data_IF_690540209019
#
_entry.id   IF_690540209019
#
_cell.length_a   1.000
_cell.length_b   1.000
_cell.length_c   1.000
_cell.angle_alpha   90.00
_cell.angle_beta   90.00
_cell.angle_gamma   90.00
#
_symmetry.space_group_name_H-M   'P 1'
#
loop_
_entity.id
_entity.type
_entity.pdbx_description
1 polymer ?
#
# COMPACT_ATOMS: atom_id res chain seq x y z
N UNK A 1 30.28 -19.16 17.56
CA UNK A 1 30.16 -20.53 16.89
C UNK A 1 31.18 -21.31 17.65
N UNK A 2 31.45 -22.31 18.42
CA UNK A 2 32.61 -23.08 18.82
C UNK A 2 33.48 -23.78 18.04
N UNK A 3 34.81 -23.39 18.24
CA UNK A 3 35.84 -23.77 17.69
C UNK A 3 35.84 -25.17 16.83
N UNK A 4 35.74 -25.06 16.02
CA UNK A 4 36.00 -26.11 14.66
C UNK A 4 37.15 -25.71 14.46
N UNK A 5 38.63 -26.45 14.54
CA UNK A 5 39.90 -25.67 13.91
C UNK A 5 39.95 -25.28 12.93
N UNK A 6 39.21 -26.21 11.95
CA UNK A 6 38.94 -25.90 10.16
C UNK A 6 38.44 -25.51 9.31
N UNK A 7 37.42 -24.81 10.59
CA UNK A 7 36.17 -24.04 9.31
C UNK A 7 36.32 -22.74 9.85
N UNK A 8 36.31 -21.58 8.61
CA UNK A 8 36.54 -20.62 8.79
C UNK A 8 35.55 -19.83 7.90
N UNK A 9 34.52 -19.22 8.78
CA UNK A 9 33.26 -18.68 7.98
C UNK A 9 33.52 -17.54 7.31
N UNK A 10 33.02 -17.66 5.93
CA UNK A 10 32.82 -16.50 4.50
C UNK A 10 31.95 -15.69 4.72
N UNK A 11 32.34 -14.96 4.00
CA UNK A 11 31.38 -13.99 3.78
C UNK A 11 29.70 -14.31 3.45
N UNK A 12 29.74 -15.47 2.68
CA UNK A 12 28.05 -15.99 2.32
C UNK A 12 27.47 -16.30 3.53
N UNK A 13 28.28 -17.10 4.68
CA UNK A 13 27.20 -17.71 5.79
C UNK A 13 27.33 -16.72 6.26
N UNK A 14 27.85 -15.68 6.99
CA UNK A 14 27.42 -14.79 7.62
C UNK A 14 26.58 -13.98 7.24
N UNK A 15 26.46 -13.27 5.56
CA UNK A 15 25.58 -12.66 4.91
C UNK A 15 24.01 -13.60 5.15
N UNK A 16 24.03 -14.79 5.10
CA UNK A 16 22.61 -15.81 4.94
C UNK A 16 22.09 -15.71 7.05
N UNK A 17 23.50 -16.15 7.47
CA UNK A 17 22.72 -16.03 9.12
C UNK A 17 22.02 -14.61 9.29
N UNK A 18 22.84 -13.57 9.05
CA UNK A 18 22.43 -11.93 9.52
C UNK A 18 20.99 -11.66 8.78
N UNK A 19 20.81 -12.49 7.25
CA UNK A 19 19.53 -12.12 6.66
C UNK A 19 18.33 -12.79 7.26
N UNK A 20 18.86 -13.78 7.77
CA UNK A 20 17.91 -14.49 8.51
C UNK A 20 17.50 -14.77 10.33
N UNK A 21 18.29 -13.76 10.97
CA UNK A 21 17.58 -12.94 12.37
C UNK A 21 17.45 -11.46 11.93
N UNK A 22 17.76 -10.98 10.59
CA UNK A 22 16.84 -10.17 10.14
C UNK A 22 15.40 -10.59 9.90
N UNK A 23 15.31 -11.20 9.09
CA UNK A 23 13.60 -11.61 8.86
C UNK A 23 12.89 -12.00 10.13
N UNK A 24 13.78 -12.75 11.20
CA UNK A 24 13.06 -12.98 12.52
C UNK A 24 13.18 -11.40 13.52
N UNK A 25 13.03 -10.41 13.22
CA UNK A 25 13.30 -9.55 13.95
C UNK A 25 14.32 -9.27 15.10
N UNK A 26 15.31 -10.46 14.80
CA UNK A 26 16.41 -10.31 15.80
C UNK A 26 17.55 -9.29 15.54
N UNK A 27 17.29 -8.01 15.33
CA UNK A 27 18.36 -7.25 14.80
C UNK A 27 19.68 -7.05 15.99
N UNK A 28 19.43 -7.45 17.23
CA UNK A 28 20.51 -7.34 18.42
C UNK A 28 21.71 -8.40 17.89
N UNK A 29 21.10 -9.84 17.39
CA UNK A 29 21.73 -11.07 17.31
C UNK A 29 22.44 -10.77 16.03
N UNK A 30 21.64 -9.85 14.68
CA UNK A 30 22.57 -9.96 13.28
C UNK A 30 23.49 -8.55 13.39
N UNK A 31 22.93 -7.77 14.98
CA UNK A 31 24.28 -6.90 14.82
C UNK A 31 25.98 -7.52 15.10
N UNK A 32 25.31 -8.53 16.41
CA UNK A 32 26.69 -9.77 17.11
C UNK A 32 27.16 -10.56 15.99
N UNK A 33 26.84 -10.91 15.28
CA UNK A 33 26.87 -11.76 13.89
C UNK A 33 28.08 -10.97 12.82
N UNK A 34 27.53 -9.84 12.89
CA UNK A 34 28.23 -8.56 12.12
C UNK A 34 29.77 -8.31 12.93
N UNK A 35 29.70 -8.04 14.22
CA UNK A 35 30.75 -8.03 14.99
C UNK A 35 31.97 -8.91 14.99
N UNK A 36 31.57 -10.45 15.29
CA UNK A 36 31.71 -11.73 15.62
C UNK A 36 32.47 -11.65 13.59
N UNK A 37 31.76 -11.40 13.21
CA UNK A 37 32.83 -11.51 11.77
C UNK A 37 33.77 -10.63 11.42
N UNK A 38 34.08 -9.66 12.30
CA UNK A 38 34.99 -8.61 11.89
C UNK A 38 36.12 -8.98 12.87
N UNK A 39 35.65 -9.47 14.78
CA UNK A 39 36.43 -10.15 15.16
C UNK A 39 37.68 -11.29 15.15
N UNK A 40 36.64 -11.99 13.61
CA UNK A 40 37.45 -12.45 13.49
C UNK A 40 38.16 -13.42 11.94
N UNK A 41 38.55 -11.27 11.80
CA UNK A 41 39.50 -10.91 10.88
C UNK A 41 38.76 -11.26 9.66
N UNK A 42 37.54 -11.78 8.73
CA UNK A 42 36.42 -11.85 8.11
C UNK A 42 35.94 -10.26 7.69
N UNK A 43 36.37 -10.19 6.59
CA UNK A 43 36.57 -8.58 6.00
C UNK A 43 34.69 -8.57 5.15
N UNK A 44 33.96 -7.39 5.67
CA UNK A 44 32.45 -7.34 5.04
C UNK A 44 32.21 -7.20 4.02
N UNK A 45 31.51 -7.80 2.94
CA UNK A 45 31.40 -7.27 1.46
C UNK A 45 30.26 -6.71 1.24
N UNK A 46 29.88 -6.06 -0.04
CA UNK A 46 28.64 -5.31 -0.34
C UNK A 46 27.22 -6.74 0.37
N UNK A 47 27.36 -7.80 -0.02
CA UNK A 47 26.50 -8.76 0.40
C UNK A 47 26.23 -8.48 2.00
N UNK A 48 27.05 -8.91 2.64
CA UNK A 48 27.12 -8.33 4.31
C UNK A 48 26.14 -7.66 4.64
N UNK A 49 26.70 -6.48 4.17
CA UNK A 49 26.41 -4.80 4.48
C UNK A 49 24.59 -4.87 3.80
N UNK A 50 24.20 -5.22 2.52
CA UNK A 50 23.08 -5.51 2.67
C UNK A 50 22.47 -6.50 3.28
N UNK A 51 22.57 -7.32 3.62
CA UNK A 51 22.17 -8.44 4.81
C UNK A 51 21.92 -7.64 5.87
N UNK A 52 23.13 -6.48 6.35
CA UNK A 52 22.71 -5.87 7.49
C UNK A 52 21.28 -4.49 7.49
N UNK A 53 21.95 -4.38 5.93
CA UNK A 53 20.88 -2.97 6.26
C UNK A 53 19.00 -3.46 5.90
N UNK A 54 18.84 -4.99 5.52
CA UNK A 54 17.71 -5.27 5.14
C UNK A 54 17.27 -5.88 6.74
N UNK A 55 18.35 -6.46 7.61
CA UNK A 55 18.00 -6.74 9.01
C UNK A 55 17.62 -5.99 9.82
N UNK A 56 17.99 -4.70 9.47
CA UNK A 56 17.73 -3.22 10.27
C UNK A 56 16.15 -3.10 10.03
N UNK A 57 15.98 -2.83 9.17
CA UNK A 57 13.98 -2.47 8.29
C UNK A 57 13.36 -3.35 8.56
N UNK A 58 13.77 -4.96 9.38
CA UNK A 58 13.05 -5.54 9.74
C UNK A 58 12.71 -5.61 11.44
N UNK A 59 12.96 -4.10 11.87
CA UNK A 59 13.06 -3.71 13.23
C UNK A 59 11.76 -2.86 13.57
N UNK A 60 11.09 -2.64 15.07
CA UNK A 60 9.97 -2.91 14.91
C UNK A 60 9.50 -0.97 14.92
N UNK A 61 10.93 -0.78 15.20
CA UNK A 61 11.22 0.82 15.16
C UNK A 61 11.91 1.53 13.54
N UNK A 62 10.42 1.98 13.24
CA UNK A 62 10.82 2.18 11.72
C UNK A 62 11.42 3.41 11.17
N UNK A 63 11.47 4.45 11.94
CA UNK A 63 12.13 5.71 11.93
C UNK A 63 13.90 5.30 12.46
N UNK A 64 14.01 4.70 13.58
CA UNK A 64 15.24 4.61 13.77
C UNK A 64 15.91 3.28 12.66
N UNK A 65 15.24 2.08 12.14
CA UNK A 65 15.56 1.47 11.32
C UNK A 65 16.03 2.25 9.88
N UNK A 66 15.52 3.16 9.44
CA UNK A 66 15.73 4.01 8.34
C UNK A 66 16.55 5.15 8.88
N UNK A 67 16.69 5.32 9.45
CA UNK A 67 18.19 5.96 9.78
C UNK A 67 19.30 5.39 10.28
N UNK A 68 19.29 3.89 10.75
CA UNK A 68 20.61 2.79 10.68
C UNK A 68 20.77 2.72 9.32
N UNK A 69 19.79 2.26 8.55
CA UNK A 69 20.15 1.91 7.24
C UNK A 69 21.08 2.59 6.44
N UNK A 70 20.75 3.83 6.51
CA UNK A 70 21.49 5.10 6.12
C UNK A 70 22.76 5.21 6.15
N UNK A 71 23.09 5.32 7.37
CA UNK A 71 24.12 5.15 8.49
C UNK A 71 25.11 4.36 7.77
N UNK A 72 24.77 3.19 7.85
CA UNK A 72 25.35 1.86 6.95
C UNK A 72 25.67 2.33 4.90
N UNK A 73 24.74 2.56 4.49
CA UNK A 73 25.03 2.99 3.20
C UNK A 73 25.76 4.25 2.94
N UNK A 74 25.82 5.04 3.98
CA UNK A 74 27.06 6.30 3.98
C UNK A 74 28.47 5.45 4.29
N UNK A 75 28.28 4.98 5.33
CA UNK A 75 30.00 3.86 5.34
C UNK A 75 30.17 3.22 4.36
N UNK A 76 29.19 2.46 3.22
CA UNK A 76 29.37 1.49 2.37
C UNK A 76 30.44 2.71 1.32
N UNK A 77 29.80 3.55 1.54
CA UNK A 77 30.15 4.71 0.35
C UNK A 77 31.93 5.14 0.62
N UNK A 78 32.30 5.01 1.84
CA UNK A 78 33.28 5.53 2.09
C UNK A 78 34.42 4.43 2.29
N UNK A 79 33.87 2.96 1.87
CA UNK A 79 35.24 1.94 1.65
C UNK A 79 35.15 1.49 0.19
N UNK A 80 36.70 1.55 -0.24
CA UNK A 80 37.46 1.71 -1.19
C UNK A 80 36.62 -0.10 -2.05
N UNK A 81 36.87 -0.96 -1.28
CA UNK A 81 36.69 -2.95 -1.79
C UNK A 81 35.16 -3.04 -1.28
N UNK A 82 33.82 -2.01 -0.84
CA UNK A 82 32.96 -2.14 -0.56
C UNK A 82 31.67 -1.73 -0.89
N UNK A 83 31.92 -0.87 -2.02
CA UNK A 83 30.66 0.23 -2.59
C UNK A 83 29.40 -0.60 -2.68
N UNK A 84 28.57 0.53 -2.86
CA UNK A 84 26.74 0.12 -2.61
C UNK A 84 26.54 -0.18 -4.35
N UNK A 85 25.80 -1.44 -4.32
CA UNK A 85 25.65 -2.22 -5.78
C UNK A 85 24.15 -1.81 -5.85
N UNK A 86 22.99 -2.39 -7.40
CA UNK A 86 22.18 -2.10 -7.31
C UNK A 86 21.08 -2.61 -6.51
N UNK A 87 21.57 -4.09 -5.76
CA UNK A 87 20.49 -4.06 -4.40
C UNK A 87 20.82 -3.09 -3.51
N UNK A 88 22.06 -2.95 -3.06
CA UNK A 88 21.48 -1.67 -1.90
C UNK A 88 20.77 0.04 -2.38
N UNK A 89 20.80 -0.27 -3.50
CA UNK A 89 19.92 0.85 -3.96
C UNK A 89 18.66 0.56 -3.85
N UNK A 90 18.14 -0.52 -4.26
CA UNK A 90 17.25 -1.19 -4.42
C UNK A 90 16.48 -1.28 -2.86
N UNK A 91 17.22 -1.78 -1.86
CA UNK A 91 16.68 -2.23 -0.77
C UNK A 91 16.30 -0.81 0.04
N UNK A 92 16.87 0.39 -0.19
CA UNK A 92 17.10 1.48 0.20
C UNK A 92 15.80 2.52 -0.19
N UNK A 93 15.38 2.71 -1.66
CA UNK A 93 14.49 2.70 -2.25
C UNK A 93 13.32 2.55 -2.21
N UNK A 94 13.18 1.00 -2.12
CA UNK A 94 12.12 0.42 -1.61
C UNK A 94 11.54 0.48 0.41
N UNK A 95 12.86 0.52 1.15
CA UNK A 95 12.12 1.27 1.67
C UNK A 95 11.81 2.59 2.29
N UNK A 96 12.05 3.72 1.96
CA UNK A 96 11.98 4.78 1.83
C UNK A 96 10.91 5.09 0.76
N UNK A 97 10.04 4.11 0.09
CA UNK A 97 8.86 4.34 -0.75
C UNK A 97 7.98 4.00 0.26
N UNK A 98 8.09 3.21 1.11
CA UNK A 98 7.25 2.04 1.55
C UNK A 98 7.02 3.23 2.86
N UNK A 99 8.00 3.76 3.53
CA UNK A 99 7.99 4.83 4.80
C UNK A 99 7.38 6.12 3.97
N UNK A 100 6.88 6.56 2.98
CA UNK A 100 6.15 7.66 2.18
C UNK A 100 7.07 8.40 2.46
N UNK A 101 8.92 8.70 2.64
CA UNK A 101 9.95 9.51 2.15
C UNK A 101 10.09 9.90 0.72
N UNK A 102 9.62 10.44 0.16
CA UNK A 102 9.83 10.40 -1.02
C UNK A 102 10.99 11.91 -1.42
N UNK A 103 11.22 12.75 -0.58
CA UNK A 103 12.71 13.16 -0.48
C UNK A 103 13.91 12.30 -0.58
N UNK A 104 14.09 11.23 0.56
CA UNK A 104 15.16 10.42 0.47
C UNK A 104 15.06 9.44 -0.74
N UNK A 105 13.82 9.41 -1.47
CA UNK A 105 13.78 8.35 -2.69
C UNK A 105 14.59 9.35 -3.86
N UNK A 106 14.23 10.61 -3.51
CA UNK A 106 15.04 11.48 -4.89
C UNK A 106 15.97 11.93 -4.81
N UNK A 107 16.54 11.59 -3.31
CA UNK A 107 18.14 11.68 -3.41
C UNK A 107 18.60 10.83 -3.42
N UNK A 108 18.69 9.53 -2.99
CA UNK A 108 19.08 8.25 -3.54
C UNK A 108 19.04 7.89 -5.00
N UNK A 109 18.14 8.30 -5.75
CA UNK A 109 18.11 7.92 -7.04
C UNK A 109 18.99 9.20 -7.82
N UNK A 110 19.14 10.45 -7.63
CA UNK A 110 20.13 11.47 -8.14
C UNK A 110 21.26 10.59 -7.94
N UNK A 111 21.83 9.95 -6.55
CA UNK A 111 22.95 9.30 -6.37
C UNK A 111 23.15 8.35 -6.95
N UNK A 112 22.29 7.69 -6.99
CA UNK A 112 22.26 6.27 -8.22
C UNK A 112 22.64 6.86 -9.75
N UNK A 113 21.86 7.50 -10.10
CA UNK A 113 21.93 8.38 -11.43
C UNK A 113 23.49 8.80 -11.70
N UNK A 114 24.15 9.68 -10.62
CA UNK A 114 25.41 10.16 -10.65
C UNK A 114 26.45 9.29 -10.54
N UNK A 115 25.84 8.16 -9.70
CA UNK A 115 27.35 6.22 -9.44
C UNK A 115 27.23 5.91 -11.03
N UNK A 116 28.31 4.78 -11.11
CA UNK A 116 28.25 4.18 -12.05
C UNK A 116 27.68 2.80 -11.93
N UNK A 117 26.60 2.85 -10.83
CA UNK A 117 25.71 1.46 -11.22
C UNK A 117 24.22 1.65 -11.98
N UNK A 118 24.17 1.15 -13.14
CA UNK A 118 23.15 1.21 -13.85
C UNK A 118 21.95 0.72 -13.23
N UNK A 119 20.66 1.77 -13.16
CA UNK A 119 19.19 1.18 -12.66
C UNK A 119 18.69 -0.32 -13.49
N UNK A 120 18.02 -0.78 -12.61
CA UNK A 120 17.20 -2.11 -13.18
C UNK A 120 15.77 -1.77 -13.19
N UNK A 121 15.44 -2.93 -13.61
CA UNK A 121 13.33 -2.78 -13.78
C UNK A 121 13.19 -2.47 -12.58
N UNK A 122 13.69 -3.12 -11.38
CA UNK A 122 13.11 -2.66 -9.89
C UNK A 122 13.56 -1.41 -9.18
N UNK A 123 14.52 -0.77 -9.68
CA UNK A 123 14.88 0.47 -9.46
C UNK A 123 13.42 1.06 -10.50
N UNK A 124 13.44 1.17 -11.41
CA UNK A 124 12.42 1.91 -12.25
C UNK A 124 10.99 1.31 -11.22
N UNK A 125 10.69 0.84 -11.33
CA UNK A 125 9.17 -0.01 -11.19
C UNK A 125 8.89 0.65 -9.54
N UNK A 126 10.08 0.75 -8.65
CA UNK A 126 10.18 0.96 -7.30
C UNK A 126 10.33 2.52 -7.06
N UNK A 127 10.80 3.20 -7.71
CA UNK A 127 10.98 5.05 -7.28
C UNK A 127 9.40 5.35 -8.14
N UNK A 128 9.06 4.39 -9.56
CA UNK A 128 7.79 5.08 -10.10
C UNK A 128 6.76 4.55 -9.10
N UNK A 129 6.91 3.82 -8.48
CA UNK A 129 5.53 3.18 -7.46
C UNK A 129 5.77 4.49 -6.77
N UNK A 130 6.83 4.59 -6.17
CA UNK A 130 7.08 5.83 -4.63
C UNK A 130 6.33 7.32 -5.47
N UNK A 131 6.61 7.54 -6.31
CA UNK A 131 6.34 8.99 -6.74
C UNK A 131 4.64 8.71 -7.12
N UNK A 132 3.91 7.77 -7.49
CA UNK A 132 2.56 7.53 -7.97
C UNK A 132 1.91 7.57 -7.04
N UNK A 133 2.18 6.90 -6.03
CA UNK A 133 1.18 6.85 -4.39
C UNK A 133 1.56 8.62 -3.77
N UNK A 134 2.71 8.86 -4.00
CA UNK A 134 2.53 10.49 -3.47
C UNK A 134 2.39 11.71 -4.35
N UNK A 135 1.59 11.45 -5.27
CA UNK A 135 1.17 12.24 -6.42
C UNK A 135 1.56 12.77 -7.07
N UNK A 136 3.09 12.91 -7.24
CA UNK A 136 3.93 13.06 -8.05
C UNK A 136 3.85 12.47 -9.58
N UNK A 137 3.25 12.99 -10.85
CA UNK A 137 3.09 12.00 -11.63
C UNK A 137 3.75 12.51 -12.27
N UNK A 138 4.37 13.99 -12.79
CA UNK A 138 5.15 14.55 -13.86
C UNK A 138 6.86 14.00 -13.60
N UNK A 139 6.97 13.35 -12.11
CA UNK A 139 8.24 12.47 -11.93
C UNK A 139 8.33 11.46 -12.12
N UNK A 140 7.23 10.60 -11.70
CA UNK A 140 6.82 9.35 -12.38
C UNK A 140 6.87 9.18 -13.75
N UNK A 141 6.42 10.22 -14.58
CA UNK A 141 6.87 10.27 -16.07
C UNK A 141 8.31 10.25 -16.74
N UNK A 142 8.56 11.37 -15.79
CA UNK A 142 10.29 11.34 -16.72
C UNK A 142 11.11 10.47 -16.16
N UNK A 143 10.80 9.44 -14.90
CA UNK A 143 11.71 8.22 -14.67
C UNK A 143 11.11 7.24 -16.10
N UNK A 144 9.78 6.96 -15.94
CA UNK A 144 9.34 6.25 -17.58
C UNK A 144 10.22 6.56 -18.64
N UNK A 145 10.34 7.91 -19.09
CA UNK A 145 11.00 8.44 -19.99
C UNK A 145 12.58 8.10 -19.82
N UNK A 146 13.01 8.35 -18.83
CA UNK A 146 14.40 7.56 -18.56
C UNK A 146 14.47 6.27 -18.78
N UNK A 147 13.64 5.29 -18.10
CA UNK A 147 13.77 3.98 -18.32
C UNK A 147 13.74 3.36 -19.69
N UNK A 148 12.97 4.22 -20.61
CA UNK A 148 12.84 4.06 -22.21
C UNK A 148 14.34 4.13 -23.04
N UNK A 149 15.10 5.56 -22.58
CA UNK A 149 16.16 6.43 -22.69
C UNK A 149 17.21 5.16 -22.47
N UNK A 150 17.43 4.94 -21.36
CA UNK A 150 18.46 3.47 -20.87
C UNK A 150 17.90 2.12 -21.37
N UNK A 151 16.95 1.88 -22.32
CA UNK A 151 16.54 0.81 -23.53
C UNK A 151 15.97 -0.41 -22.02
N UNK A 152 15.86 -0.23 -20.84
CA UNK A 152 14.91 -0.83 -20.24
C UNK A 152 13.76 -0.84 -20.51
N UNK A 153 12.96 -2.53 -21.20
CA UNK A 153 11.45 -2.27 -21.44
C UNK A 153 10.82 -2.84 -20.30
N UNK A 154 9.46 -1.86 -20.43
CA UNK A 154 8.29 -1.83 -19.25
C UNK A 154 8.00 -3.43 -19.18
N UNK A 155 7.52 -3.83 -18.21
CA UNK A 155 7.05 -5.20 -18.03
C UNK A 155 5.98 -5.36 -17.11
N UNK A 156 5.12 -6.13 -17.11
CA UNK A 156 4.08 -5.94 -16.76
C UNK A 156 3.68 -5.21 -15.24
N UNK A 157 4.42 -5.32 -14.42
CA UNK A 157 4.39 -4.47 -13.18
C UNK A 157 5.01 -3.16 -13.56
N UNK A 158 5.27 -2.77 -14.54
CA UNK A 158 5.69 -1.34 -14.63
C UNK A 158 4.40 -0.77 -15.59
N UNK A 159 3.30 -1.43 -16.40
CA UNK A 159 2.33 -1.13 -16.93
C UNK A 159 1.45 -1.30 -15.95
N UNK A 160 1.19 -2.10 -14.81
CA UNK A 160 -0.12 -1.83 -13.91
C UNK A 160 0.22 -0.73 -13.22
N UNK A 161 1.38 -0.84 -12.44
CA UNK A 161 1.52 0.66 -11.66
C UNK A 161 1.06 1.92 -12.67
N UNK A 162 1.68 2.29 -13.49
CA UNK A 162 0.87 3.41 -14.14
C UNK A 162 -0.92 3.22 -14.36
N UNK A 163 -1.14 2.27 -14.68
CA UNK A 163 -2.73 1.98 -14.79
C UNK A 163 -3.15 2.49 -13.25
N UNK A 164 -2.55 2.00 -12.17
CA UNK A 164 -2.90 1.89 -11.15
C UNK A 164 -2.96 3.91 -10.73
N UNK A 165 -1.46 4.45 -11.14
CA UNK A 165 -1.70 5.98 -10.86
C UNK A 165 -2.22 6.78 -11.50
N UNK A 166 -2.04 6.14 -13.00
CA UNK A 166 -3.40 7.55 -13.75
C UNK A 166 -4.88 7.61 -13.49
N UNK A 167 -4.99 5.86 -13.15
CA UNK A 167 -6.46 6.04 -12.97
C UNK A 167 -6.52 6.41 -11.31
N UNK A 168 -6.17 6.30 -9.87
CA UNK A 168 -6.27 7.09 -8.90
C UNK A 168 -6.18 9.00 -9.35
N UNK A 169 -5.86 9.21 -10.18
CA UNK A 169 -5.40 10.46 -10.89
C UNK A 169 -6.92 11.05 -11.66
N UNK A 170 -7.48 10.06 -11.93
CA UNK A 170 -9.02 10.10 -13.00
C UNK A 170 -8.28 10.46 -14.32
N UNK A 171 -6.82 10.35 -14.50
CA UNK A 171 -6.22 11.05 -16.14
C UNK A 171 -6.79 9.62 -16.94
N UNK A 172 -7.59 9.20 -17.34
CA UNK A 172 -8.18 7.70 -18.29
C UNK A 172 -7.96 7.90 -19.37
N UNK A 173 -7.69 8.72 -19.86
CA UNK A 173 -7.16 9.02 -21.15
C UNK A 173 -5.85 8.07 -21.16
N UNK A 174 -4.73 8.60 -20.61
CA UNK A 174 -3.39 7.88 -20.32
C UNK A 174 -3.53 6.74 -19.91
N UNK A 175 -4.75 6.20 -18.53
CA UNK A 175 -4.63 4.55 -18.19
C UNK A 175 -4.75 4.27 -19.60
N UNK A 176 -6.34 4.23 -20.31
CA UNK A 176 -6.44 3.45 -21.52
C UNK A 176 -5.69 3.57 -22.56
N UNK A 177 -4.60 4.55 -22.52
CA UNK A 177 -3.34 4.78 -23.72
C UNK A 177 -2.46 3.42 -23.20
N UNK A 178 -1.83 3.60 -21.85
CA UNK A 178 -0.94 2.46 -21.10
C UNK A 178 -1.65 1.45 -20.83
N UNK A 179 -2.90 1.10 -20.71
CA UNK A 179 -4.02 -0.17 -21.26
C UNK A 179 -3.50 -0.79 -22.39
N UNK A 180 -3.73 -0.06 -23.65
CA UNK A 180 -3.97 -0.63 -25.14
C UNK A 180 -2.22 -0.61 -25.27
N UNK A 181 -1.30 0.04 -24.94
CA UNK A 181 -0.20 -0.25 -25.00
C UNK A 181 0.40 -1.56 -24.40
N UNK A 182 -0.12 -2.20 -23.38
CA UNK A 182 0.11 -3.26 -22.73
C UNK A 182 -0.61 -4.44 -23.60
N UNK A 183 -1.85 -4.59 -24.46
CA UNK A 183 -2.21 -5.29 -25.14
C UNK A 183 -1.21 -5.24 -26.39
N UNK A 184 -0.74 -4.74 -26.84
CA UNK A 184 -0.09 -4.34 -28.64
C UNK A 184 1.35 -5.32 -27.69
N UNK A 185 1.84 -5.03 -26.33
CA UNK A 185 3.45 -5.74 -25.81
C UNK A 185 3.31 -7.03 -26.27
N UNK A 186 4.11 -7.43 -25.38
CA UNK A 186 4.46 -9.36 -25.33
C UNK A 186 3.88 -9.65 -24.26
N UNK A 187 3.70 -8.31 -23.11
CA UNK A 187 3.09 -8.88 -22.03
C UNK A 187 1.86 -9.07 -22.00
N UNK A 188 1.14 -9.93 -20.81
CA UNK A 188 0.03 -9.57 -21.03
C UNK A 188 -0.91 -9.25 -19.36
N UNK A 189 -2.17 -8.92 -19.81
CA UNK A 189 -2.64 -8.34 -18.84
C UNK A 189 -3.01 -9.48 -17.63
N UNK A 190 -2.88 -8.96 -16.50
CA UNK A 190 -3.45 -9.81 -15.25
C UNK A 190 -4.81 -9.28 -14.76
N UNK A 191 -5.37 -10.31 -13.77
CA UNK A 191 -6.45 -9.73 -12.88
C UNK A 191 -6.02 -8.51 -12.18
N UNK A 192 -5.14 -8.57 -11.44
CA UNK A 192 -4.68 -6.74 -11.27
C UNK A 192 -4.93 -5.72 -12.02
N UNK A 193 -4.51 -5.48 -13.50
CA UNK A 193 -4.61 -4.64 -14.60
C UNK A 193 -6.23 -4.46 -14.26
N UNK A 194 -6.95 -5.15 -14.58
CA UNK A 194 -8.17 -4.95 -14.97
C UNK A 194 -9.20 -4.75 -13.44
N UNK A 195 -9.04 -4.94 -12.05
CA UNK A 195 -9.24 -4.65 -11.34
C UNK A 195 -8.70 -3.24 -10.72
N UNK A 196 -7.67 -2.49 -11.03
CA UNK A 196 -7.27 -1.17 -11.02
C UNK A 196 -7.88 -0.79 -12.05
N UNK A 197 -8.43 -0.97 -12.79
CA UNK A 197 -9.12 0.01 -14.14
C UNK A 197 -10.80 -0.13 -13.34
N UNK A 198 -11.47 -1.09 -13.18
CA UNK A 198 -12.53 -1.14 -12.41
C UNK A 198 -12.58 -0.26 -11.47
N UNK A 199 -11.86 -0.36 -10.28
CA UNK A 199 -11.84 0.40 -9.42
C UNK A 199 -11.88 1.64 -9.60
N UNK A 200 -10.79 2.60 -10.57
CA UNK A 200 -10.75 3.70 -10.85
C UNK A 200 -11.58 4.35 -11.15
N UNK A 201 -12.45 3.69 -12.26
CA UNK A 201 -14.00 4.11 -12.64
C UNK A 201 -14.87 4.15 -11.78
N UNK A 202 -15.05 3.19 -11.15
CA UNK A 202 -15.88 3.09 -9.97
C UNK A 202 -15.41 4.04 -9.24
N UNK A 203 -14.23 4.85 -8.53
CA UNK A 203 -14.18 5.87 -8.00
C UNK A 203 -14.36 7.27 -8.28
N UNK A 204 -14.54 7.19 -9.74
CA UNK A 204 -15.25 8.63 -10.50
C UNK A 204 -16.55 8.34 -10.80
N UNK A 205 -17.46 6.93 -10.59
CA UNK A 205 -18.66 6.62 -10.53
C UNK A 205 -19.18 6.59 -12.05
N UNK A 206 -17.97 6.04 -12.70
CA UNK A 206 -18.53 5.65 -14.39
C UNK A 206 -18.43 4.76 -14.59
N UNK A 207 -19.85 4.09 -13.86
CA UNK A 207 -20.39 2.75 -13.78
C UNK A 207 -19.98 1.87 -15.30
N UNK A 208 -20.34 2.55 -16.48
CA UNK A 208 -20.60 1.98 -17.47
C UNK A 208 -19.09 1.14 -17.79
N UNK A 209 -18.23 2.39 -17.76
CA UNK A 209 -16.74 1.84 -18.14
C UNK A 209 -16.25 0.76 -17.45
N UNK A 210 -16.63 0.40 -16.19
CA UNK A 210 -16.01 -0.39 -15.38
C UNK A 210 -16.50 -1.61 -15.36
N UNK A 211 -17.97 -1.70 -15.69
CA UNK A 211 -18.96 -2.58 -16.52
C UNK A 211 -18.00 -3.20 -17.98
N UNK A 212 -17.67 -2.32 -18.63
CA UNK A 212 -17.01 -2.81 -19.86
C UNK A 212 -15.88 -3.48 -19.73
N UNK A 213 -15.09 -2.56 -18.97
CA UNK A 213 -13.49 -3.55 -18.47
C UNK A 213 -13.91 -4.91 -17.43
N UNK A 214 -14.38 -4.86 -16.80
CA UNK A 214 -15.47 -6.51 -16.34
C UNK A 214 -15.60 -7.23 -17.46
N UNK A 215 -16.48 -7.12 -18.48
CA UNK A 215 -16.90 -7.66 -19.74
C UNK A 215 -15.67 -8.32 -20.51
N UNK A 216 -14.48 -7.10 -20.85
CA UNK A 216 -13.75 -7.25 -21.64
C UNK A 216 -12.38 -8.53 -20.68
N UNK A 217 -12.80 -8.38 -19.75
CA UNK A 217 -11.72 -9.00 -19.03
C UNK A 217 -12.34 -10.87 -19.30
N UNK A 218 -13.62 -10.89 -19.16
CA UNK A 218 -14.13 -12.13 -19.42
C UNK A 218 -14.07 -12.85 -20.61
N UNK A 219 -14.48 -12.08 -21.89
CA UNK A 219 -14.09 -12.12 -23.03
C UNK A 219 -12.62 -12.75 -23.64
N UNK A 220 -11.53 -12.00 -22.64
CA UNK A 220 -10.22 -12.37 -22.62
C UNK A 220 -10.20 -13.92 -21.96
N UNK A 221 -10.96 -14.44 -21.51
CA UNK A 221 -10.96 -15.49 -20.75
C UNK A 221 -10.52 -15.53 -19.52
N UNK A 222 -10.57 -14.18 -18.74
CA UNK A 222 -9.76 -14.78 -17.40
C UNK A 222 -10.79 -14.70 -16.54
N UNK A 223 -11.01 -15.66 -15.54
CA UNK A 223 -11.86 -15.63 -14.47
C UNK A 223 -11.59 -15.04 -13.51
N UNK A 224 -12.80 -14.52 -13.13
CA UNK A 224 -12.88 -13.26 -11.87
C UNK A 224 -12.32 -14.02 -10.55
N UNK A 225 -11.77 -13.45 -9.95
CA UNK A 225 -11.28 -14.00 -8.56
C UNK A 225 -12.25 -13.41 -7.48
N UNK A 226 -12.10 -13.58 -5.86
CA UNK A 226 -12.49 -12.62 -5.10
C UNK A 226 -12.40 -11.08 -5.00
N UNK A 227 -10.83 -10.78 -4.93
CA UNK A 227 -10.49 -9.63 -5.22
C UNK A 227 -11.50 -9.11 -6.27
N UNK A 228 -11.77 -9.62 -7.38
CA UNK A 228 -12.10 -8.90 -8.76
C UNK A 228 -13.64 -8.56 -8.12
N UNK A 229 -14.47 -9.43 -7.38
CA UNK A 229 -15.72 -9.20 -6.79
C UNK A 229 -15.47 -8.15 -6.00
N UNK A 230 -14.44 -7.75 -5.12
CA UNK A 230 -14.07 -6.88 -3.63
C UNK A 230 -14.64 -5.40 -5.10
N UNK A 231 -13.71 -5.38 -5.90
CA UNK A 231 -13.64 -4.59 -6.59
C UNK A 231 -14.67 -4.08 -7.40
N UNK A 232 -15.94 -5.32 -7.81
CA UNK A 232 -17.30 -4.74 -8.44
C UNK A 232 -18.18 -4.17 -7.15
N UNK A 233 -18.57 -4.99 -6.10
CA UNK A 233 -18.68 -4.27 -5.26
C UNK A 233 -18.61 -3.23 -4.61
N UNK A 234 -17.18 -2.82 -4.76
CA UNK A 234 -16.56 -1.31 -4.13
C UNK A 234 -17.68 -0.43 -5.02
N UNK A 235 -17.31 -0.73 -6.68
CA UNK A 235 -17.29 0.24 -7.68
C UNK A 235 -18.65 0.27 -8.10
N UNK A 236 -19.74 -0.44 -7.68
CA UNK A 236 -21.34 -0.55 -7.31
C UNK A 236 -21.60 0.55 -5.91
N UNK A 237 -21.19 0.24 -4.98
CA UNK A 237 -21.08 1.06 -3.49
C UNK A 237 -20.38 2.89 -4.17
N UNK A 238 -19.44 2.92 -4.89
CA UNK A 238 -19.42 4.62 -5.24
C UNK A 238 -20.28 5.06 -6.34
N UNK A 239 -20.91 3.97 -7.02
CA UNK A 239 -21.82 4.26 -8.03
C UNK A 239 -23.55 4.21 -7.64
N UNK A 240 -23.26 4.71 -6.52
CA UNK A 240 -24.54 4.45 -5.54
C UNK A 240 -25.84 3.38 -6.31
N UNK A 241 -24.94 2.52 -6.64
CA UNK A 241 -26.15 0.70 -7.10
C UNK A 241 -25.73 0.06 -6.13
N UNK A 242 -26.30 -0.15 -4.81
CA UNK A 242 -26.31 -0.50 -3.70
C UNK A 242 -26.92 -2.30 -4.22
N UNK A 243 -28.07 -2.23 -4.72
CA UNK A 243 -29.00 -3.45 -4.95
C UNK A 243 -27.78 -4.64 -5.65
N UNK A 244 -27.08 -4.09 -6.77
CA UNK A 244 -26.32 -4.42 -7.60
C UNK A 244 -24.98 -4.77 -6.52
N UNK A 245 -24.47 -4.10 -5.76
CA UNK A 245 -23.54 -4.50 -4.98
C UNK A 245 -24.03 -5.73 -4.23
N UNK A 246 -25.59 -5.89 -3.73
CA UNK A 246 -25.91 -6.81 -3.22
C UNK A 246 -25.89 -7.98 -3.55
N UNK A 247 -26.72 -8.46 -4.63
CA UNK A 247 -26.92 -8.95 -5.47
C UNK A 247 -25.62 -10.12 -5.71
N UNK A 248 -24.33 -9.36 -6.11
CA UNK A 248 -23.12 -10.27 -6.44
C UNK A 248 -22.51 -10.25 -5.35
N UNK A 249 -22.94 -9.93 -3.92
CA UNK A 249 -22.02 -10.41 -2.41
C UNK A 249 -23.45 -11.64 -2.38
N UNK A 250 -24.18 -11.50 -2.27
CA UNK A 250 -25.61 -12.86 -2.05
C UNK A 250 -24.56 -13.92 -3.15
N UNK A 251 -24.49 -13.67 -3.98
CA UNK A 251 -24.12 -14.96 -4.99
C UNK A 251 -22.79 -15.18 -4.55
N UNK A 252 -21.71 -14.62 -4.12
CA UNK A 252 -20.30 -15.06 -3.39
C UNK A 252 -21.06 -15.71 -2.08
N UNK A 253 -21.63 -15.49 -1.80
CA UNK A 253 -22.09 -15.87 -0.58
C UNK A 253 -22.86 -17.27 -0.55
N UNK A 254 -23.57 -18.09 -1.39
CA UNK A 254 -24.66 -18.84 -2.16
C UNK A 254 -23.68 -19.92 -2.82
N UNK A 255 -22.71 -19.95 -3.02
CA UNK A 255 -21.52 -20.33 -4.63
C UNK A 255 -20.49 -21.04 -3.41
N UNK A 256 -20.92 -21.32 -1.73
CA UNK A 256 -19.89 -21.60 -1.36
C UNK A 256 -18.54 -21.62 -0.89
N UNK A 257 -17.86 -20.69 -1.64
CA UNK A 257 -16.89 -20.38 -1.88
C UNK A 257 -16.27 -19.29 -0.31
N UNK A 258 -15.56 -19.49 0.37
CA UNK A 258 -15.40 -18.98 1.26
C UNK A 258 -15.26 -17.53 1.59
N UNK A 259 -16.24 -16.94 2.10
CA UNK A 259 -16.31 -15.04 1.83
C UNK A 259 -15.13 -14.58 2.61
N UNK A 260 -14.28 -14.12 2.22
CA UNK A 260 -13.12 -13.53 2.65
C UNK A 260 -13.80 -11.94 3.31
N UNK A 261 -12.84 -11.88 4.80
CA UNK A 261 -13.26 -10.75 5.71
C UNK A 261 -13.48 -9.35 4.60
N UNK A 262 -12.65 -9.71 3.59
CA UNK A 262 -12.86 -8.04 2.45
C UNK A 262 -13.85 -8.37 1.96
N UNK A 263 -14.31 -9.25 1.27
CA UNK A 263 -15.51 -9.12 0.80
C UNK A 263 -16.87 -8.64 1.32
N UNK A 264 -16.81 -9.08 2.98
CA UNK A 264 -17.94 -8.70 4.15
C UNK A 264 -17.08 -6.96 4.11
N UNK A 265 -16.26 -6.26 4.16
CA UNK A 265 -15.66 -4.85 3.96
C UNK A 265 -15.84 -4.27 3.42
N UNK A 266 -15.68 -4.98 1.84
CA UNK A 266 -16.18 -4.12 0.15
C UNK A 266 -18.09 -3.73 0.78
N UNK A 267 -18.63 -4.86 1.03
CA UNK A 267 -20.05 -4.61 1.57
C UNK A 267 -20.66 -3.67 2.25
N UNK A 268 -19.87 -4.04 3.47
CA UNK A 268 -20.27 -2.83 4.45
C UNK A 268 -19.41 -1.30 4.21
N UNK A 269 -18.88 -1.24 3.08
CA UNK A 269 -18.23 -0.04 2.89
C UNK A 269 -18.99 0.71 1.50
N UNK A 270 -19.97 -0.35 1.15
CA UNK A 270 -21.09 -0.05 -0.07
C UNK A 270 -22.11 0.44 0.48
N UNK A 271 -22.62 0.20 1.55
CA UNK A 271 -23.21 0.65 2.51
C UNK A 271 -23.21 1.60 3.36
N UNK A 272 -22.51 1.97 3.77
CA UNK A 272 -21.37 3.22 4.60
C UNK A 272 -21.68 3.95 3.75
N UNK A 273 -21.11 4.11 2.24
CA UNK A 273 -21.32 4.85 1.55
C UNK A 273 -22.57 5.54 1.05
N UNK A 274 -23.51 5.22 0.73
CA UNK A 274 -24.57 5.26 0.60
C UNK A 274 -25.65 5.25 1.82
N UNK A 275 -24.99 5.84 2.92
CA UNK A 275 -25.94 6.21 4.66
C UNK A 275 -26.86 5.24 4.83
N UNK A 276 -26.14 3.73 4.95
CA UNK A 276 -27.39 2.57 4.78
C UNK A 276 -26.91 1.78 6.24
N UNK A 277 -27.09 2.34 7.55
CA UNK A 277 -26.30 1.63 8.58
C UNK A 277 -26.75 0.69 9.05
N UNK A 278 -28.11 1.22 9.06
CA UNK A 278 -28.91 -0.12 9.77
C UNK A 278 -28.78 -1.64 8.62
N UNK A 279 -28.64 -1.76 7.53
CA UNK A 279 -28.37 -2.67 6.53
C UNK A 279 -27.08 -3.04 6.48
N UNK A 280 -26.24 -2.52 7.06
CA UNK A 280 -24.71 -3.17 7.33
C UNK A 280 -24.69 -3.37 8.65
N UNK A 281 -25.25 -2.89 9.75
CA UNK A 281 -25.72 -3.80 11.21
C UNK A 281 -26.48 -5.23 10.80
N UNK A 282 -27.19 -5.29 10.52
CA UNK A 282 -28.15 -6.66 9.89
C UNK A 282 -27.45 -7.34 9.19
N UNK A 283 -25.93 -7.04 7.85
CA UNK A 283 -25.40 -7.89 7.54
C UNK A 283 -24.41 -8.29 8.50
N UNK A 284 -23.70 -7.58 9.69
CA UNK A 284 -22.44 -7.62 10.48
C UNK A 284 -23.03 -8.97 10.84
N UNK A 285 -24.68 -8.80 11.77
CA UNK A 285 -24.99 -10.03 12.12
C UNK A 285 -25.33 -11.34 11.88
N UNK A 286 -25.46 -10.95 10.14
CA UNK A 286 -25.67 -12.20 9.61
C UNK A 286 -24.57 -13.38 9.09
N UNK A 287 -23.30 -12.07 8.83
CA UNK A 287 -22.42 -13.22 8.80
C UNK A 287 -21.58 -13.80 10.11
N UNK A 288 -21.74 -12.87 11.06
CA UNK A 288 -21.44 -13.31 12.78
C UNK A 288 -22.30 -14.97 12.96
N UNK A 289 -23.37 -14.71 12.56
CA UNK A 289 -23.99 -16.17 12.73
C UNK A 289 -23.83 -17.69 11.36
N UNK A 290 -22.92 -16.59 10.65
CA UNK A 290 -22.06 -17.49 9.65
C UNK A 290 -21.31 -18.46 10.07
N UNK A 291 -20.53 -18.03 11.38
CA UNK A 291 -19.00 -18.29 11.95
C UNK A 291 -18.11 -17.04 11.30
N UNK A 292 -18.41 -16.68 10.05
CA UNK A 292 -17.33 -15.09 9.57
C UNK A 292 -17.00 -14.52 10.88
N UNK A 293 -15.38 -14.39 11.65
CA UNK A 293 -14.87 -13.49 12.21
C UNK A 293 -14.51 -12.09 11.90
N UNK A 294 -14.99 -11.02 12.40
CA UNK A 294 -14.66 -9.50 11.46
C UNK A 294 -13.48 -9.53 12.16
N UNK A 295 -12.85 -8.57 11.90
CA UNK A 295 -11.61 -8.09 12.11
C UNK A 295 -11.46 -6.78 12.66
N UNK A 296 -10.71 -6.13 13.33
CA UNK A 296 -10.31 -4.77 13.55
C UNK A 296 -10.52 -3.65 12.38
N UNK A 297 -10.20 -4.11 10.99
CA UNK A 297 -10.85 -3.33 9.90
C UNK A 297 -12.12 -3.30 10.07
N UNK A 298 -12.97 -4.07 9.72
CA UNK A 298 -14.31 -4.33 9.91
C UNK A 298 -14.88 -3.47 10.81
N UNK A 299 -15.05 -3.63 12.15
CA UNK A 299 -15.16 -2.79 13.11
C UNK A 299 -14.72 -1.44 13.04
N UNK A 300 -13.49 -0.59 12.72
CA UNK A 300 -13.39 0.52 12.26
C UNK A 300 -14.23 1.02 11.17
N UNK A 301 -14.55 -0.03 10.45
CA UNK A 301 -15.33 0.86 9.29
C UNK A 301 -16.82 1.13 9.50
N UNK A 302 -17.30 -0.09 10.34
CA UNK A 302 -18.70 0.21 11.00
C UNK A 302 -18.31 1.68 11.83
N UNK A 303 -17.91 1.82 12.98
CA UNK A 303 -17.47 2.81 13.96
C UNK A 303 -17.40 4.05 12.99
N UNK A 304 -16.56 4.39 12.29
CA UNK A 304 -16.85 5.52 11.53
C UNK A 304 -18.10 5.71 10.81
N UNK A 305 -18.56 4.65 10.04
CA UNK A 305 -19.63 5.18 9.34
C UNK A 305 -21.53 5.65 10.14
N UNK A 306 -21.19 4.64 11.43
CA UNK A 306 -22.21 5.07 12.51
C UNK A 306 -21.94 6.47 12.62
N UNK A 307 -20.34 6.89 13.58
CA UNK A 307 -20.61 8.00 13.71
C UNK A 307 -20.79 9.18 12.95
N UNK A 308 -20.45 8.74 11.15
CA UNK A 308 -20.76 9.88 10.81
C UNK A 308 -22.37 10.04 10.33
N UNK A 309 -22.69 9.35 10.75
CA UNK A 309 -24.73 8.98 10.57
C UNK A 309 -25.10 9.39 12.09
N UNK A 310 -24.30 9.41 12.59
CA UNK A 310 -25.04 10.08 14.39
C UNK A 310 -25.93 8.51 14.75
N UNK A 311 -25.52 8.15 14.41
CA UNK A 311 -26.57 6.69 14.82
C UNK A 311 -25.63 6.32 16.58
N UNK A 312 -26.39 6.74 17.49
CA UNK A 312 -25.58 6.25 18.91
C UNK A 312 -25.98 5.32 19.60
N UNK A 313 -27.41 4.75 18.94
CA UNK A 313 -27.68 3.38 19.39
C UNK A 313 -26.88 2.45 18.99
N UNK A 314 -26.68 2.33 17.25
CA UNK A 314 -25.62 1.12 16.79
C UNK A 314 -24.16 1.11 17.45
N UNK A 315 -23.58 2.83 17.58
CA UNK A 315 -22.40 2.90 17.75
C UNK A 315 -22.72 1.89 19.48
N UNK A 316 -23.22 1.94 20.23
CA UNK A 316 -23.34 1.71 21.69
C UNK A 316 -23.09 -0.24 21.41
N UNK A 317 -23.65 -0.36 20.55
CA UNK A 317 -24.21 -1.90 20.44
C UNK A 317 -22.53 -2.52 19.66
N UNK A 318 -22.07 -1.77 18.98
CA UNK A 318 -20.55 -2.54 17.91
C UNK A 318 -19.65 -2.18 19.03
N UNK A 319 -19.95 -1.39 20.18
CA UNK A 319 -18.78 -1.31 21.39
C UNK A 319 -19.12 -2.25 21.76
N UNK A 320 -20.05 -2.55 22.29
CA UNK A 320 -20.35 -3.91 23.13
C UNK A 320 -19.84 -4.76 22.35
N UNK A 321 -20.21 -5.14 21.32
CA UNK A 321 -19.49 -6.47 20.49
C UNK A 321 -17.93 -6.31 20.49
N UNK A 322 -17.17 -5.33 20.03
CA UNK A 322 -15.68 -5.42 20.29
C UNK A 322 -15.52 -5.90 21.06
N UNK A 323 -15.98 -5.59 22.65
CA UNK A 323 -15.46 -5.52 23.92
C UNK A 323 -15.71 -7.04 24.55
N UNK A 324 -16.78 -7.75 23.83
CA UNK A 324 -17.03 -9.42 24.09
C UNK A 324 -16.13 -10.09 23.00
N UNK A 325 -15.88 -9.47 21.68
CA UNK A 325 -15.22 -10.10 20.80
C UNK A 325 -13.22 -9.90 20.97
N UNK A 326 -13.07 -9.33 22.56
CA UNK A 326 -11.44 -8.62 22.83
C UNK A 326 -10.86 -7.49 21.76
N UNK A 327 -11.51 -7.55 21.31
CA UNK A 327 -11.18 -5.74 20.47
C UNK A 327 -10.85 -4.71 21.16
N UNK A 328 -10.09 -4.38 22.00
CA UNK A 328 -9.34 -3.32 22.41
C UNK A 328 -9.83 -1.73 21.39
N UNK A 329 -10.35 -1.13 20.70
CA UNK A 329 -9.90 0.19 19.99
C UNK A 329 -8.66 0.88 20.92
N UNK A 330 -7.51 0.87 20.53
CA UNK A 330 -6.75 1.88 21.18
C UNK A 330 -6.31 3.54 20.54
N UNK A 331 -5.47 4.36 21.14
CA UNK A 331 -6.02 5.49 20.81
C UNK A 331 -5.57 6.01 19.29
N UNK A 332 -4.86 5.55 18.53
CA UNK A 332 -4.48 5.25 17.19
C UNK A 332 -6.05 4.94 16.59
N UNK A 333 -7.04 3.69 16.93
CA UNK A 333 -8.37 3.46 16.11
C UNK A 333 -9.39 4.77 16.42
N UNK A 334 -9.44 5.33 17.68
CA UNK A 334 -9.98 6.56 17.56
C UNK A 334 -9.97 8.09 17.01
N UNK A 335 -8.20 7.82 16.99
CA UNK A 335 -7.72 8.75 16.13
C UNK A 335 -8.10 8.73 14.76
N UNK A 336 -7.74 7.60 14.23
CA UNK A 336 -8.19 8.00 12.97
C UNK A 336 -9.49 7.53 12.61
N UNK A 337 -10.09 6.88 13.28
CA UNK A 337 -11.77 7.28 12.97
C UNK A 337 -12.29 8.59 13.01
N UNK A 338 -11.62 9.35 13.80
CA UNK A 338 -12.09 10.80 13.98
C UNK A 338 -11.12 12.33 12.78
N UNK A 339 -10.24 11.81 12.74
CA UNK A 339 -9.39 12.90 11.70
C UNK A 339 -9.97 12.96 10.38
N UNK A 340 -11.25 12.26 9.86
CA UNK A 340 -11.61 11.73 8.55
C UNK A 340 -12.87 13.14 8.20
N UNK A 341 -13.22 13.59 9.35
CA UNK A 341 -14.13 14.65 9.57
C UNK A 341 -14.20 15.79 9.04
N UNK A 342 -12.84 16.22 8.79
CA UNK A 342 -12.24 17.55 8.62
C UNK A 342 -11.74 17.35 6.59
N UNK A 343 -12.10 16.71 6.21
CA UNK A 343 -11.83 16.37 4.30
C UNK A 343 -12.94 15.38 3.38
N UNK A 344 -14.05 16.80 3.50
CA UNK A 344 -14.70 16.77 1.91
C UNK A 344 -14.96 18.52 1.53
N UNK A 345 -14.70 18.66 0.76
CA UNK A 345 -14.70 19.79 0.27
C UNK A 345 -15.81 20.41 -0.72
N UNK A 346 -16.81 21.20 0.56
CA UNK A 346 -17.35 22.17 -0.38
C UNK A 346 -17.13 23.63 0.17
N UNK A 347 -16.66 24.63 -0.20
CA UNK A 347 -17.39 25.85 -1.92
C UNK A 347 -17.64 26.85 -0.83
N UNK A 348 -16.91 27.84 -1.13
CA UNK A 348 -17.40 29.30 -1.75
C UNK A 348 -18.60 29.68 -1.01
N UNK A 349 -18.36 31.49 -0.25
CA UNK A 349 -19.45 32.72 -0.40
C UNK A 349 -20.61 32.89 0.35
N UNK A 350 -20.69 33.16 1.13
CA UNK A 350 -21.59 34.65 1.27
C UNK A 350 -21.29 35.39 2.64
N UNK A 351 -21.04 36.60 1.92
CA UNK A 351 -20.55 38.12 2.92
C UNK A 351 -22.09 37.90 3.84
N UNK A 352 -21.77 38.53 5.43
CA UNK A 352 -22.56 39.87 5.81
C UNK A 352 -22.04 40.04 6.81
N UNK A 353 -21.74 41.54 6.73
CA UNK A 353 -21.54 42.29 7.83
C UNK A 353 -22.40 42.34 8.91
N UNK A 354 -22.06 42.91 10.15
CA UNK A 354 -22.29 43.96 10.97
C UNK A 354 -21.26 44.22 12.29
N UNK A 355 -20.77 45.17 12.44
CA UNK A 355 -20.40 45.77 13.27
C UNK A 355 -21.61 45.83 14.55
N UNK A 356 -21.28 45.83 16.44
CA UNK A 356 -22.11 46.46 16.76
C UNK A 356 -21.01 47.36 17.63
N UNK A 357 -21.27 48.77 17.49
CA UNK A 357 -20.86 49.97 18.66
C UNK A 357 -21.20 49.31 20.02
N UNK A 358 -20.05 49.58 20.89
CA UNK A 358 -20.32 49.64 22.35
C UNK A 358 -19.82 51.42 22.78
N UNK A 359 -20.97 51.90 23.13
CA UNK A 359 -21.07 53.09 23.95
C UNK A 359 -19.69 53.86 25.00
N UNK A 360 -19.37 54.42 24.86
CA UNK A 360 -18.60 55.44 26.18
C UNK A 360 -19.85 55.53 27.30
N UNK A 361 -19.65 55.21 28.81
CA UNK A 361 -19.79 55.68 30.03
C UNK A 361 -19.03 55.13 30.81
N UNK A 362 -18.19 55.48 31.96
CA UNK A 362 -17.24 56.84 32.71
C UNK A 362 -16.57 56.74 32.94
#
# INVERSE_FOLDING_TARGET
MQKQRWYIADNGIYSKLISVMGKKGQTRMAMWLFSEMRSSGCRPDTSVYNALITAHLHSKDKTKALAKAMGYFEKMKGIERCKPNIVTYNILLRAFAQAGDVKKVDELFKDLKASAVSPDIYTYNGVMDAYGKNKMVAEMESVLQLMKTNQCKPDVITFNLLIDSYGKRQAFDKMEQVFKSLLRSKEKPTLATFNSMITSYGRARLRNKAESVFEKMNELGFKPSYVTYDCLITTYGYCDSVSKAREIFDEILNTQKDVQVSTLNAMLDAYCLNNLPAEADQLLYHTLRKGLVPNASTYKLLFKAYTKASMKELLGKLLKHMDAQGIVPNKKFFLEAFDSSKRSPESSKSVNSSTPLIESNT
#
